data_IF_586412943506
#
_entry.id   IF_586412943506
#
_cell.length_a   1.000
_cell.length_b   1.000
_cell.length_c   1.000
_cell.angle_alpha   90.00
_cell.angle_beta   90.00
_cell.angle_gamma   90.00
#
_symmetry.space_group_name_H-M   'P 1'
#
loop_
_entity.id
_entity.type
_entity.pdbx_description
1 polymer ?
#
# COMPACT_ATOMS: atom_id res chain seq x y z
N UNK A 1 -50.52 13.54 -52.38
CA UNK A 1 -50.67 14.10 -51.17
C UNK A 1 -49.78 15.18 -50.46
N UNK A 2 -49.81 16.03 -49.87
CA UNK A 2 -48.83 17.00 -49.25
C UNK A 2 -47.67 16.65 -48.39
N UNK A 3 -46.66 17.11 -48.86
CA UNK A 3 -45.36 17.05 -47.69
C UNK A 3 -45.60 17.80 -46.72
N UNK A 4 -45.95 16.99 -45.03
CA UNK A 4 -45.82 17.81 -44.00
C UNK A 4 -45.12 18.99 -43.55
N UNK A 5 -44.07 18.79 -44.64
CA UNK A 5 -42.74 19.66 -43.87
C UNK A 5 -42.23 20.41 -45.37
N UNK A 6 -42.06 19.83 -46.17
CA UNK A 6 -42.62 21.55 -47.09
C UNK A 6 -43.12 21.34 -48.20
N UNK A 7 -44.69 21.01 -47.81
CA UNK A 7 -45.90 21.29 -48.76
C UNK A 7 -45.49 20.68 -50.59
N UNK A 8 -44.06 19.85 -50.60
CA UNK A 8 -44.31 19.53 -51.88
C UNK A 8 -45.46 18.59 -52.09
N UNK A 9 -46.09 18.80 -53.63
CA UNK A 9 -46.98 17.58 -54.56
C UNK A 9 -46.31 16.41 -54.40
N UNK A 10 -46.81 15.35 -53.38
CA UNK A 10 -46.17 13.81 -53.92
C UNK A 10 -46.98 12.81 -54.22
N UNK A 11 -46.99 11.88 -55.04
CA UNK A 11 -47.78 10.71 -55.04
C UNK A 11 -48.38 9.94 -53.98
N UNK A 12 -49.28 9.88 -54.11
CA UNK A 12 -50.34 9.08 -52.53
C UNK A 12 -49.93 7.57 -52.31
N UNK A 13 -48.25 7.27 -52.64
CA UNK A 13 -47.39 5.98 -52.71
C UNK A 13 -46.74 5.95 -51.83
N UNK A 14 -46.05 7.40 -51.64
CA UNK A 14 -44.82 8.02 -51.55
C UNK A 14 -44.23 8.01 -50.01
N UNK A 15 -43.17 6.81 -49.77
CA UNK A 15 -42.78 6.83 -48.15
C UNK A 15 -41.66 7.87 -48.04
N UNK A 16 -41.46 8.62 -49.18
CA UNK A 16 -40.14 9.35 -48.66
C UNK A 16 -40.74 10.49 -49.14
N UNK A 17 -40.57 12.03 -49.07
CA UNK A 17 -40.57 13.20 -49.58
C UNK A 17 -39.12 13.00 -50.91
N UNK A 18 -39.50 13.48 -51.86
CA UNK A 18 -38.42 13.56 -53.06
C UNK A 18 -37.41 14.91 -53.09
N UNK A 19 -38.66 15.92 -52.49
CA UNK A 19 -37.33 17.44 -52.59
C UNK A 19 -36.84 17.43 -51.24
N UNK A 20 -37.57 17.13 -50.01
CA UNK A 20 -36.71 17.07 -48.70
C UNK A 20 -36.12 16.36 -47.92
N UNK A 21 -36.43 14.95 -48.56
CA UNK A 21 -35.44 13.83 -47.90
C UNK A 21 -36.47 13.23 -46.51
N UNK A 22 -37.67 13.98 -46.40
CA UNK A 22 -38.67 13.01 -44.88
C UNK A 22 -39.41 11.60 -45.19
N UNK A 23 -39.21 10.91 -44.69
CA UNK A 23 -40.19 10.41 -44.19
C UNK A 23 -41.60 10.64 -43.99
N UNK A 24 -42.75 10.39 -45.01
CA UNK A 24 -44.26 10.90 -44.69
C UNK A 24 -45.12 9.69 -43.98
N UNK A 25 -44.54 8.42 -43.73
CA UNK A 25 -45.29 7.86 -42.68
C UNK A 25 -44.33 7.58 -41.68
N UNK A 26 -45.46 7.50 -40.38
CA UNK A 26 -44.48 6.68 -39.01
C UNK A 26 -44.41 5.66 -39.43
N UNK A 27 -42.98 4.64 -39.38
CA UNK A 27 -42.61 3.41 -39.64
C UNK A 27 -43.52 2.64 -38.50
N UNK A 28 -44.29 1.66 -38.37
CA UNK A 28 -44.70 0.96 -37.16
C UNK A 28 -43.58 0.34 -36.59
N UNK A 29 -43.42 0.42 -34.95
CA UNK A 29 -42.95 -0.74 -34.05
C UNK A 29 -41.34 -1.45 -34.66
N UNK A 30 -40.20 -0.10 -34.39
CA UNK A 30 -39.37 -0.26 -33.42
C UNK A 30 -39.35 1.04 -32.57
N UNK A 31 -38.98 0.18 -31.52
CA UNK A 31 -38.68 1.15 -30.37
C UNK A 31 -37.00 1.73 -30.87
N UNK A 32 -36.83 2.70 -31.44
CA UNK A 32 -35.68 3.65 -31.20
C UNK A 32 -35.67 4.36 -29.75
N UNK A 33 -35.07 2.95 -28.87
CA UNK A 33 -34.01 3.30 -27.56
C UNK A 33 -32.65 4.35 -28.64
N UNK A 34 -33.29 5.51 -27.71
CA UNK A 34 -32.53 6.60 -28.47
C UNK A 34 -31.05 6.12 -27.56
N UNK A 35 -30.15 5.47 -28.92
CA UNK A 35 -28.75 5.04 -28.29
C UNK A 35 -28.57 6.38 -27.40
N UNK A 36 -28.39 6.49 -26.23
CA UNK A 36 -27.70 7.24 -24.89
C UNK A 36 -26.83 7.26 -25.45
N UNK A 37 -25.58 7.98 -25.35
CA UNK A 37 -24.33 8.59 -25.92
C UNK A 37 -23.45 7.25 -24.26
N UNK A 38 -22.28 6.93 -25.29
CA UNK A 38 -21.84 5.96 -23.89
C UNK A 38 -21.00 6.75 -23.03
N UNK A 39 -20.96 8.09 -23.11
CA UNK A 39 -20.28 8.94 -21.64
C UNK A 39 -21.77 8.82 -20.88
N UNK A 40 -22.73 9.10 -21.11
CA UNK A 40 -23.87 9.16 -20.17
C UNK A 40 -24.39 8.42 -19.66
N UNK A 41 -23.97 7.02 -20.59
CA UNK A 41 -24.04 5.49 -19.51
C UNK A 41 -23.38 5.08 -18.99
N UNK A 42 -22.31 5.22 -19.11
CA UNK A 42 -21.02 5.54 -18.13
C UNK A 42 -21.23 6.69 -16.77
N UNK A 43 -21.46 7.27 -16.96
CA UNK A 43 -22.28 8.63 -15.87
C UNK A 43 -22.64 7.97 -14.83
N UNK A 44 -23.81 7.14 -15.53
CA UNK A 44 -24.22 6.33 -14.29
C UNK A 44 -23.65 5.82 -13.14
N UNK A 45 -22.96 5.31 -13.38
CA UNK A 45 -21.51 4.50 -11.96
C UNK A 45 -20.69 5.59 -11.65
N UNK A 46 -21.00 7.03 -11.88
CA UNK A 46 -20.19 8.15 -11.13
C UNK A 46 -21.02 8.59 -10.18
N UNK A 47 -20.85 8.78 -8.95
CA UNK A 47 -21.72 9.90 -8.18
C UNK A 47 -21.81 11.21 -8.70
N UNK A 48 -22.93 11.78 -8.35
CA UNK A 48 -23.74 12.85 -8.74
C UNK A 48 -22.69 14.05 -8.77
N UNK A 49 -22.07 14.29 -7.53
CA UNK A 49 -21.25 15.55 -6.91
C UNK A 49 -20.09 15.48 -8.05
N UNK A 50 -19.72 14.54 -8.45
CA UNK A 50 -18.77 14.26 -9.10
C UNK A 50 -18.82 13.99 -10.86
N UNK A 51 -20.17 13.99 -11.28
CA UNK A 51 -20.25 13.54 -12.74
C UNK A 51 -19.42 15.10 -13.30
N UNK A 52 -20.16 16.01 -13.36
CA UNK A 52 -19.18 16.89 -14.35
C UNK A 52 -18.06 17.63 -14.44
N UNK A 53 -16.78 16.62 -13.47
CA UNK A 53 -15.38 16.02 -13.70
C UNK A 53 -15.19 15.67 -14.94
N UNK A 54 -15.89 14.16 -14.47
CA UNK A 54 -15.86 12.91 -15.40
C UNK A 54 -16.53 13.59 -16.81
N UNK A 55 -17.60 13.52 -17.00
CA UNK A 55 -18.12 14.01 -17.69
C UNK A 55 -17.29 14.89 -19.16
N UNK A 56 -16.35 15.88 -18.65
CA UNK A 56 -15.82 16.39 -19.36
C UNK A 56 -14.64 15.69 -19.88
N UNK A 57 -13.81 15.24 -19.05
CA UNK A 57 -12.93 14.09 -18.79
C UNK A 57 -13.12 12.81 -20.34
N UNK A 58 -14.31 12.51 -19.60
CA UNK A 58 -14.83 11.27 -20.90
C UNK A 58 -14.61 11.55 -21.95
N UNK A 59 -15.74 12.82 -22.07
CA UNK A 59 -15.82 13.40 -23.42
C UNK A 59 -14.61 13.45 -24.11
N UNK A 60 -13.70 14.08 -23.53
CA UNK A 60 -12.46 14.17 -24.36
C UNK A 60 -11.57 12.68 -24.25
N UNK A 61 -11.83 11.98 -23.77
CA UNK A 61 -11.35 10.57 -24.13
C UNK A 61 -11.36 9.82 -25.69
N UNK A 62 -13.42 10.17 -25.14
CA UNK A 62 -14.47 9.64 -26.80
C UNK A 62 -13.47 10.38 -27.84
N UNK A 63 -13.28 11.68 -27.79
CA UNK A 63 -12.77 12.29 -29.05
C UNK A 63 -11.28 12.23 -29.47
N UNK A 64 -10.68 11.09 -28.70
CA UNK A 64 -9.34 11.41 -28.67
C UNK A 64 -8.10 11.64 -28.35
N UNK A 65 -8.44 12.45 -27.02
CA UNK A 65 -7.63 13.97 -26.81
C UNK A 65 -7.12 13.61 -25.71
N UNK A 66 -7.71 12.57 -24.50
CA UNK A 66 -6.91 12.18 -23.67
C UNK A 66 -7.50 12.46 -21.93
N UNK A 67 -7.71 11.35 -21.20
CA UNK A 67 -8.37 11.78 -19.95
C UNK A 67 -7.96 13.15 -19.19
N UNK A 68 -6.54 13.41 -19.59
CA UNK A 68 -6.35 15.02 -18.22
C UNK A 68 -5.65 14.33 -16.86
N UNK A 69 -4.57 14.75 -16.52
CA UNK A 69 -4.19 14.65 -14.86
C UNK A 69 -5.61 14.37 -13.98
N UNK A 70 -5.31 13.30 -13.17
CA UNK A 70 -6.41 13.38 -11.60
C UNK A 70 -5.62 13.69 -10.81
N UNK A 71 -5.40 14.52 -9.96
CA UNK A 71 -4.94 14.81 -8.76
C UNK A 71 -5.43 14.17 -7.82
N UNK A 72 -6.40 13.56 -7.52
CA UNK A 72 -6.84 12.66 -6.57
C UNK A 72 -6.66 11.68 -6.90
N UNK A 73 -5.95 11.09 -7.67
CA UNK A 73 -5.73 9.35 -8.18
C UNK A 73 -3.95 9.71 -8.19
N UNK A 74 -3.53 10.95 -7.95
CA UNK A 74 -2.20 11.21 -7.67
C UNK A 74 -2.15 11.24 -6.12
N UNK A 75 -2.80 11.88 -5.64
CA UNK A 75 -2.77 12.19 -4.37
C UNK A 75 -2.91 11.21 -3.18
N UNK A 76 -4.15 10.77 -3.92
CA UNK A 76 -4.56 9.72 -2.72
C UNK A 76 -4.25 8.36 -3.42
N UNK A 77 -3.78 8.27 -3.96
CA UNK A 77 -2.96 6.91 -4.90
C UNK A 77 -3.77 5.55 -4.64
N UNK A 78 -3.32 4.78 -3.86
CA UNK A 78 -4.39 3.23 -3.68
C UNK A 78 -5.26 4.00 -2.97
N UNK A 79 -5.48 4.89 -1.92
CA UNK A 79 -6.69 4.77 -1.27
C UNK A 79 -7.62 5.25 -2.46
N UNK A 80 -7.45 5.92 -3.34
CA UNK A 80 -8.46 6.53 -4.31
C UNK A 80 -8.81 5.62 -5.23
N UNK A 81 -8.40 4.67 -5.82
CA UNK A 81 -8.22 3.49 -5.97
C UNK A 81 -9.69 2.68 -5.54
N UNK A 82 -9.20 2.29 -3.73
CA UNK A 82 -10.10 1.46 -3.05
C UNK A 82 -11.37 2.49 -3.09
N UNK A 83 -11.31 3.24 -2.71
CA UNK A 83 -12.71 4.47 -2.59
C UNK A 83 -13.36 4.40 -4.16
N UNK A 84 -13.10 4.04 -5.05
CA UNK A 84 -13.96 4.24 -6.43
C UNK A 84 -13.91 2.19 -6.65
N UNK A 85 -13.54 1.59 -5.71
CA UNK A 85 -13.87 0.10 -6.01
C UNK A 85 -13.43 -0.39 -7.29
N UNK A 86 -12.05 0.32 -7.48
CA UNK A 86 -11.02 0.01 -8.82
C UNK A 86 -9.94 -1.03 -8.23
N UNK A 87 -10.11 -2.08 -7.65
CA UNK A 87 -9.25 -3.27 -7.71
C UNK A 87 -8.27 -3.37 -8.98
N UNK A 88 -8.52 -3.66 -10.03
CA UNK A 88 -7.99 -4.33 -11.48
C UNK A 88 -6.90 -3.02 -11.37
N UNK A 89 -7.84 -1.91 -11.32
CA UNK A 89 -5.89 -0.76 -11.57
C UNK A 89 -5.16 -0.80 -10.30
N UNK A 90 -5.94 -0.54 -9.04
CA UNK A 90 -4.91 -0.63 -8.01
C UNK A 90 -4.07 -1.49 -7.99
N UNK A 91 -4.35 -3.46 -8.50
CA UNK A 91 -3.46 -4.05 -8.77
C UNK A 91 -2.33 -3.96 -10.09
N UNK A 92 -2.54 -3.15 -10.76
CA UNK A 92 -1.83 -2.84 -12.08
C UNK A 92 -0.67 -2.06 -11.64
N UNK A 93 -0.73 -1.31 -10.63
CA UNK A 93 0.14 -0.22 -10.36
C UNK A 93 0.83 -0.43 -8.95
N UNK A 94 0.16 -0.81 -8.25
CA UNK A 94 0.70 -0.80 -6.38
C UNK A 94 0.91 -2.81 -6.05
N UNK A 95 0.36 -3.66 -7.18
CA UNK A 95 0.58 -5.03 -6.57
C UNK A 95 2.07 -5.10 -6.23
N UNK A 96 2.60 -4.87 -6.95
CA UNK A 96 4.77 -5.36 -6.48
C UNK A 96 5.30 -3.83 -5.56
N UNK A 97 4.56 -3.26 -5.26
CA UNK A 97 5.20 -2.17 -4.40
C UNK A 97 4.38 -2.92 -3.16
N UNK A 98 3.08 -2.90 -3.02
CA UNK A 98 2.59 -4.40 -2.08
C UNK A 98 3.85 -5.38 -1.39
N UNK A 99 3.90 -5.96 -2.43
CA UNK A 99 5.11 -7.26 -1.89
C UNK A 99 5.94 -7.00 -1.47
N UNK A 100 6.88 -5.39 -2.15
CA UNK A 100 8.89 -5.25 -1.71
C UNK A 100 7.63 -4.44 -0.22
N UNK A 101 6.75 -3.99 -0.36
CA UNK A 101 6.83 -3.66 1.58
C UNK A 101 6.80 -4.89 2.29
N UNK A 102 5.90 -5.71 2.28
CA UNK A 102 5.52 -6.83 2.61
C UNK A 102 7.07 -7.45 3.15
N UNK A 103 7.89 -7.97 2.41
CA UNK A 103 8.84 -8.69 1.80
C UNK A 103 9.93 -7.60 2.53
N UNK A 104 9.67 -6.35 2.95
CA UNK A 104 11.01 -4.94 3.95
C UNK A 104 10.34 -5.64 5.21
N UNK A 105 9.32 -5.74 5.46
CA UNK A 105 8.76 -5.97 7.41
C UNK A 105 9.23 -7.27 7.54
N UNK A 106 8.82 -7.86 6.50
CA UNK A 106 9.25 -9.58 7.23
C UNK A 106 10.91 -10.05 6.35
N UNK A 107 11.48 -9.35 5.86
CA UNK A 107 12.81 -9.83 5.67
C UNK A 107 13.74 -9.47 7.02
N UNK A 108 13.97 -8.20 7.68
CA UNK A 108 14.57 -7.96 8.43
C UNK A 108 14.53 -9.03 9.70
N UNK A 109 13.48 -9.19 10.35
CA UNK A 109 13.07 -10.55 11.28
C UNK A 109 13.77 -11.48 10.64
N UNK A 110 13.32 -11.90 9.78
CA UNK A 110 13.75 -13.30 9.07
C UNK A 110 14.95 -13.77 8.66
N UNK A 111 15.34 -12.08 8.11
CA UNK A 111 17.22 -12.29 8.50
C UNK A 111 17.77 -12.74 9.50
N UNK A 112 17.41 -12.08 10.52
CA UNK A 112 17.82 -12.15 12.07
C UNK A 112 18.11 -13.77 12.48
N UNK A 113 16.70 -13.90 12.21
CA UNK A 113 16.23 -15.51 12.63
C UNK A 113 17.34 -16.17 12.04
N UNK A 114 17.31 -16.29 10.23
CA UNK A 114 18.35 -17.10 9.67
C UNK A 114 20.06 -17.40 10.01
N UNK A 115 20.14 -15.76 10.35
CA UNK A 115 21.70 -15.92 10.81
C UNK A 115 21.84 -16.77 12.09
N UNK A 116 20.77 -16.13 12.81
CA UNK A 116 20.59 -17.56 14.50
C UNK A 116 20.95 -18.62 14.19
N UNK A 117 19.39 -19.31 13.00
CA UNK A 117 19.57 -20.46 13.35
C UNK A 117 20.85 -21.66 11.92
N UNK A 118 21.78 -20.27 11.52
CA UNK A 118 22.95 -20.63 10.68
C UNK A 118 24.86 -20.69 11.26
N UNK A 119 24.53 -19.52 12.64
CA UNK A 119 25.10 -19.40 13.77
C UNK A 119 26.49 -18.43 13.04
N UNK A 120 25.45 -17.94 12.00
CA UNK A 120 26.18 -16.51 11.37
C UNK A 120 26.35 -15.26 11.82
N UNK A 121 27.39 -14.62 12.41
CA UNK A 121 27.02 -13.26 13.16
C UNK A 121 26.23 -12.29 11.99
N UNK A 122 25.36 -11.55 12.03
CA UNK A 122 24.46 -10.57 11.96
C UNK A 122 25.26 -9.66 11.26
N UNK A 123 24.94 -8.76 9.57
CA UNK A 123 25.68 -7.57 9.01
C UNK A 123 25.65 -6.35 10.85
N UNK A 124 26.47 -5.89 10.90
CA UNK A 124 26.30 -4.75 11.89
C UNK A 124 24.99 -3.80 11.69
N UNK A 125 24.27 -3.20 12.70
CA UNK A 125 23.17 -2.79 12.83
C UNK A 125 23.28 -0.78 11.59
N UNK A 126 24.43 -0.55 12.02
CA UNK A 126 24.96 0.91 11.61
C UNK A 126 25.45 0.58 9.80
N UNK A 127 25.35 -0.86 9.04
CA UNK A 127 25.33 -0.98 8.03
C UNK A 127 24.09 -1.42 7.75
N UNK A 128 23.30 -2.28 7.99
CA UNK A 128 21.99 -2.21 7.70
C UNK A 128 20.83 -1.16 7.90
N UNK A 129 21.40 0.03 8.61
CA UNK A 129 20.36 1.48 8.87
C UNK A 129 20.87 1.78 7.20
N UNK A 130 22.06 2.10 7.11
CA UNK A 130 22.57 2.65 5.87
C UNK A 130 21.70 1.62 4.92
N UNK A 131 22.29 0.74 4.33
CA UNK A 131 21.02 -0.53 2.91
C UNK A 131 19.70 -0.24 3.04
N UNK A 132 19.25 0.28 4.61
CA UNK A 132 18.02 0.25 4.71
C UNK A 132 17.08 2.02 3.93
N UNK A 133 17.99 2.95 4.48
CA UNK A 133 17.56 3.87 4.01
C UNK A 133 17.87 4.00 2.60
N UNK A 134 18.82 3.57 1.94
CA UNK A 134 18.96 3.54 0.68
C UNK A 134 17.83 2.95 -0.31
N UNK A 135 17.71 1.89 0.46
CA UNK A 135 16.02 1.07 -0.47
C UNK A 135 14.69 1.95 -0.13
N UNK A 136 14.99 2.65 0.97
CA UNK A 136 13.51 3.00 1.40
C UNK A 136 13.45 4.23 0.68
N UNK A 137 14.49 5.41 0.42
CA UNK A 137 14.75 6.40 -1.05
C UNK A 137 14.08 5.35 -2.23
N UNK A 138 14.69 4.46 -2.82
CA UNK A 138 14.49 4.11 -4.05
C UNK A 138 12.87 3.50 -3.92
N UNK A 139 12.51 3.09 -3.11
CA UNK A 139 11.48 2.62 -2.92
C UNK A 139 10.23 3.52 -2.92
N UNK A 140 10.52 4.54 -2.32
CA UNK A 140 9.55 5.72 -2.09
C UNK A 140 9.65 6.25 -3.20
N UNK A 141 10.70 6.72 -4.11
CA UNK A 141 10.93 7.35 -5.94
C UNK A 141 10.13 6.51 -6.90
N UNK A 142 10.34 5.14 -6.41
CA UNK A 142 9.17 4.28 -7.63
C UNK A 142 7.91 4.35 -7.27
N UNK A 143 7.57 4.55 -6.37
CA UNK A 143 5.82 4.43 -5.92
C UNK A 143 5.72 6.03 -5.83
N UNK A 144 6.86 7.03 -6.42
CA UNK A 144 5.78 8.30 -6.33
C UNK A 144 5.70 8.48 -7.67
N UNK A 145 6.66 8.01 -8.24
CA UNK A 145 7.07 7.05 -10.04
C UNK A 145 5.44 6.77 -10.83
N UNK A 146 5.31 5.54 -9.97
CA UNK A 146 3.75 5.18 -9.76
C UNK A 146 2.57 5.83 -9.72
N UNK A 147 2.51 7.00 -8.52
CA UNK A 147 1.52 7.74 -8.69
C UNK A 147 1.31 8.49 -9.57
N UNK A 148 2.41 9.28 -9.91
CA UNK A 148 2.35 10.02 -11.05
C UNK A 148 1.70 9.58 -12.12
N UNK A 149 2.06 8.28 -12.91
CA UNK A 149 1.41 7.74 -13.58
C UNK A 149 0.27 7.11 -13.53
N UNK A 150 -0.33 6.74 -12.39
CA UNK A 150 -1.77 6.47 -11.93
C UNK A 150 -2.61 7.99 -12.23
N UNK A 151 -1.97 9.37 -11.97
CA UNK A 151 -2.26 10.20 -12.25
C UNK A 151 -2.98 10.87 -13.41
N UNK A 152 -1.73 10.14 -14.48
CA UNK A 152 -1.58 10.91 -15.56
C UNK A 152 -3.09 9.88 -16.25
N UNK A 153 -3.04 8.37 -16.39
CA UNK A 153 -3.85 6.66 -16.77
C UNK A 153 -5.16 7.19 -15.92
N UNK A 154 -5.46 7.68 -14.89
CA UNK A 154 -6.34 6.64 -14.49
C UNK A 154 -7.93 7.00 -14.77
N UNK A 155 -7.90 8.43 -15.83
CA UNK A 155 -9.18 8.89 -16.17
C UNK A 155 -9.79 8.04 -17.42
N UNK A 156 -8.35 7.55 -18.39
CA UNK A 156 -8.50 6.74 -18.73
C UNK A 156 -9.39 5.15 -18.81
N UNK A 157 -7.98 4.91 -17.86
CA UNK A 157 -8.43 3.46 -17.59
C UNK A 157 -9.58 3.59 -16.51
N UNK A 158 -10.35 4.43 -15.43
CA UNK A 158 -11.59 4.19 -15.32
C UNK A 158 -12.89 4.07 -16.40
N UNK A 159 -12.62 4.81 -17.42
CA UNK A 159 -13.30 5.27 -18.33
C UNK A 159 -13.91 3.92 -19.41
N UNK A 160 -12.35 3.24 -19.40
CA UNK A 160 -12.80 2.07 -20.40
C UNK A 160 -13.21 0.51 -19.38
N UNK A 161 -12.56 1.14 -18.07
CA UNK A 161 -13.53 -0.22 -17.51
C UNK A 161 -15.17 0.26 -17.00
N UNK A 162 -15.67 1.40 -16.76
CA UNK A 162 -16.69 1.82 -17.00
C UNK A 162 -17.55 1.31 -18.49
N UNK A 163 -16.98 1.37 -19.33
CA UNK A 163 -17.71 0.82 -20.98
C UNK A 163 -17.98 -0.43 -20.79
N UNK A 164 -16.59 -1.48 -20.22
CA UNK A 164 -17.16 -2.97 -19.69
C UNK A 164 -18.22 -3.14 -18.49
N UNK A 165 -18.27 -2.42 -17.89
CA UNK A 165 -19.63 -2.62 -16.82
C UNK A 165 -20.85 -2.22 -18.11
N UNK A 166 -20.93 -0.70 -18.87
CA UNK A 166 -22.35 -0.90 -19.55
C UNK A 166 -22.70 -1.84 -20.62
N UNK A 167 -21.01 -3.02 -21.66
CA UNK A 167 -21.54 -3.59 -22.37
C UNK A 167 -22.03 -4.89 -21.72
N UNK A 168 -21.57 -5.37 -20.20
CA UNK A 168 -21.87 -6.72 -19.54
C UNK A 168 -23.46 -6.05 -18.45
N UNK A 169 -23.78 -5.14 -18.70
CA UNK A 169 -25.33 -4.64 -18.03
C UNK A 169 -25.04 -4.77 -16.53
N UNK A 170 -23.91 -4.29 -15.80
CA UNK A 170 -23.79 -4.41 -14.58
C UNK A 170 -24.61 -3.73 -13.88
N UNK A 171 -25.02 -4.23 -12.61
CA UNK A 171 -25.95 -3.16 -11.64
C UNK A 171 -24.86 -2.23 -11.06
N UNK A 172 -25.56 -0.99 -11.58
CA UNK A 172 -25.27 0.85 -11.38
C UNK A 172 -24.79 0.50 -9.56
N UNK A 173 -25.53 0.39 -8.58
CA UNK A 173 -25.73 0.40 -7.56
C UNK A 173 -24.42 -0.44 -6.44
N UNK A 174 -24.28 -1.81 -6.91
CA UNK A 174 -22.56 -2.20 -6.32
C UNK A 174 -21.56 -2.00 -7.17
N UNK A 175 -21.64 -1.33 -8.41
CA UNK A 175 -20.42 -0.71 -8.82
C UNK A 175 -20.08 0.66 -8.97
N UNK A 176 -20.82 1.36 -8.02
CA UNK A 176 -20.91 3.26 -7.81
C UNK A 176 -20.05 2.95 -6.66
N UNK A 177 -19.24 4.43 -6.33
CA UNK A 177 -18.15 4.62 -5.38
C UNK A 177 -18.68 3.97 -4.19
N UNK A 178 -17.94 4.13 -3.02
CA UNK A 178 -17.96 3.77 -1.63
C UNK A 178 -18.54 5.19 -1.14
N UNK A 179 -19.32 5.14 -0.62
CA UNK A 179 -19.64 6.68 0.84
C UNK A 179 -18.54 7.00 1.29
N UNK A 180 -18.13 7.99 1.29
CA UNK A 180 -16.75 9.00 1.38
C UNK A 180 -16.68 8.57 3.32
N UNK A 181 -17.65 8.29 3.63
CA UNK A 181 -17.97 8.17 5.60
C UNK A 181 -17.56 6.89 5.67
N UNK A 182 -17.60 5.42 5.25
CA UNK A 182 -17.21 4.36 5.01
C UNK A 182 -15.97 3.94 4.82
N UNK A 183 -15.72 4.96 3.67
CA UNK A 183 -13.67 4.62 3.28
C UNK A 183 -12.93 5.19 4.56
N UNK A 184 -13.53 6.58 5.16
CA UNK A 184 -12.83 7.57 6.43
C UNK A 184 -12.71 6.39 7.44
N UNK A 185 -13.43 5.41 7.38
CA UNK A 185 -13.70 4.60 8.18
C UNK A 185 -13.02 3.68 8.20
N UNK A 186 -12.73 2.97 6.97
CA UNK A 186 -11.90 1.83 7.07
C UNK A 186 -10.47 2.14 7.00
N UNK A 187 -10.00 3.62 6.66
CA UNK A 187 -8.53 3.71 6.67
C UNK A 187 -8.20 3.98 7.88
N UNK A 188 -9.30 4.79 8.86
CA UNK A 188 -9.11 4.90 10.20
C UNK A 188 -8.81 3.48 10.82
N UNK A 189 -9.63 2.38 10.71
CA UNK A 189 -9.25 1.62 11.10
C UNK A 189 -8.18 0.93 10.61
N UNK A 190 -7.37 0.78 9.55
CA UNK A 190 -6.36 0.69 8.95
C UNK A 190 -4.95 0.97 9.87
N UNK A 191 -5.55 2.55 9.84
CA UNK A 191 -4.25 3.15 10.90
C UNK A 191 -4.43 2.83 12.08
N UNK A 192 -5.60 2.36 12.88
CA UNK A 192 -5.36 2.15 14.40
C UNK A 192 -5.00 0.94 14.46
N UNK A 193 -5.01 -0.38 13.57
CA UNK A 193 -4.24 -1.86 13.26
C UNK A 193 -3.18 -1.54 12.85
N UNK A 194 -2.61 -0.36 11.91
CA UNK A 194 -0.98 -0.43 12.01
C UNK A 194 -0.27 -0.05 12.76
N UNK A 195 -1.19 1.05 13.66
CA UNK A 195 -0.50 1.74 14.90
C UNK A 195 -0.02 0.75 15.97
N UNK A 196 -1.34 -0.16 16.18
CA UNK A 196 -1.17 -1.63 17.36
C UNK A 196 -0.23 -1.82 17.32
N UNK A 197 0.17 -2.36 15.77
CA UNK A 197 1.49 -3.62 15.50
C UNK A 197 2.63 -2.83 15.42
N UNK A 198 2.60 -1.35 15.17
CA UNK A 198 3.69 -0.82 15.02
C UNK A 198 4.51 -0.58 16.60
N UNK A 199 3.34 -0.58 17.35
CA UNK A 199 2.97 -0.22 18.98
C UNK A 199 3.72 -1.86 19.54
N UNK A 200 3.57 -2.98 18.40
CA UNK A 200 4.58 -3.93 18.91
C UNK A 200 5.89 -3.37 18.29
N UNK A 201 6.48 -2.92 19.44
CA UNK A 201 7.38 -2.30 19.15
C UNK A 201 8.71 -3.29 18.48
N UNK A 202 9.65 -2.69 17.32
CA UNK A 202 11.09 -3.27 16.97
C UNK A 202 11.75 -3.29 18.45
N UNK A 203 11.75 -2.41 19.25
CA UNK A 203 12.57 -2.69 20.23
C UNK A 203 12.18 -3.16 21.25
N UNK A 204 10.58 -3.84 21.20
CA UNK A 204 10.21 -5.53 22.21
C UNK A 204 10.44 -6.39 21.29
N UNK A 205 10.33 -6.53 20.08
CA UNK A 205 10.85 -7.52 19.18
C UNK A 205 12.85 -7.51 19.54
N UNK A 206 13.40 -6.26 19.15
CA UNK A 206 14.58 -6.68 19.82
C UNK A 206 14.61 -6.62 21.55
N UNK A 207 14.15 -6.80 22.34
CA UNK A 207 14.39 -6.68 24.21
C UNK A 207 13.79 -8.40 23.87
N UNK A 208 12.50 -8.78 23.18
CA UNK A 208 12.56 -10.40 23.36
C UNK A 208 13.62 -11.26 22.74
N UNK A 209 14.24 -10.62 21.47
CA UNK A 209 15.24 -11.60 20.97
C UNK A 209 16.63 -10.99 21.97
N UNK A 210 16.45 -10.30 22.50
CA UNK A 210 18.24 -9.70 23.27
C UNK A 210 18.00 -10.55 24.61
N UNK A 211 16.68 -10.72 25.13
CA UNK A 211 16.44 -11.29 26.16
C UNK A 211 16.22 -13.05 26.29
N UNK A 212 15.45 -13.74 25.05
CA UNK A 212 15.26 -14.92 24.56
C UNK A 212 16.95 -15.54 23.81
N UNK A 213 17.53 -14.67 23.48
CA UNK A 213 18.71 -15.05 22.79
C UNK A 213 20.24 -14.50 23.24
N UNK A 214 19.97 -13.53 23.84
CA UNK A 214 21.29 -13.40 25.03
C UNK A 214 22.43 -12.50 23.89
N UNK A 215 22.23 -11.89 23.29
CA UNK A 215 22.76 -10.63 22.06
C UNK A 215 23.19 -9.76 23.03
N UNK A 216 23.86 -9.35 24.39
CA UNK A 216 24.75 -8.16 24.80
C UNK A 216 25.37 -7.73 23.45
N UNK A 217 25.44 -6.57 23.68
CA UNK A 217 26.45 -6.02 22.93
C UNK A 217 27.44 -6.38 23.80
N UNK A 218 28.53 -6.21 22.88
CA UNK A 218 30.03 -5.82 23.37
C UNK A 218 29.82 -4.49 23.99
N UNK A 219 30.11 -4.79 25.15
CA UNK A 219 29.94 -3.35 26.04
C UNK A 219 29.43 -3.41 27.28
N UNK A 220 28.10 -4.32 27.47
CA UNK A 220 27.14 -4.10 28.10
C UNK A 220 27.32 -5.83 29.64
N UNK A 221 28.74 -5.67 30.14
CA UNK A 221 29.03 -6.98 30.95
C UNK A 221 27.51 -7.20 31.20
N UNK A 222 27.15 -8.51 31.40
CA UNK A 222 25.85 -9.14 31.99
C UNK A 222 26.00 -9.15 33.59
N UNK A 223 24.88 -9.10 33.79
CA UNK A 223 24.31 -9.37 35.34
C UNK A 223 24.83 -10.60 35.73
N UNK A 224 25.66 -10.80 36.27
CA UNK A 224 26.60 -11.97 36.72
C UNK A 224 27.52 -11.24 38.27
N UNK A 225 27.13 -9.84 38.60
CA UNK A 225 28.21 -9.44 39.99
C UNK A 225 27.23 -10.18 41.12
N UNK A 226 27.81 -10.91 42.06
CA UNK A 226 26.90 -10.77 43.21
C UNK A 226 28.02 -9.91 44.25
N UNK A 227 27.22 -8.69 44.25
CA UNK A 227 28.20 -7.99 45.36
C UNK A 227 28.64 -8.29 46.61
N UNK A 228 29.28 -9.02 47.48
CA UNK A 228 29.36 -9.21 48.61
C UNK A 228 30.19 -8.09 49.33
N UNK A 229 29.00 -7.40 49.74
CA UNK A 229 29.75 -6.40 51.08
C UNK A 229 30.17 -6.83 52.49
N UNK A 230 31.42 -6.68 52.38
CA UNK A 230 31.72 -7.21 53.51
C UNK A 230 32.50 -6.06 53.69
N UNK A 231 32.59 -5.79 55.23
CA UNK A 231 33.50 -4.45 55.33
C UNK A 231 34.89 -4.47 55.21
N UNK A 232 35.18 -3.28 54.45
CA UNK A 232 36.30 -2.81 54.09
C UNK A 232 37.39 -2.86 52.53
N UNK A 233 36.70 -4.04 52.11
CA UNK A 233 37.18 -3.93 50.29
C UNK A 233 35.77 -4.41 49.62
N UNK A 234 36.01 -3.79 48.59
CA UNK A 234 35.21 -4.26 46.76
C UNK A 234 35.34 -5.17 46.31
N UNK A 235 35.56 -6.32 46.24
CA UNK A 235 35.75 -7.76 44.98
C UNK A 235 34.89 -7.80 44.15
N UNK A 236 35.13 -7.62 43.02
CA UNK A 236 33.98 -8.50 42.19
C UNK A 236 34.83 -9.73 41.20
N UNK A 237 34.12 -10.81 41.09
CA UNK A 237 34.04 -12.28 41.18
C UNK A 237 33.65 -12.29 39.91
N UNK A 238 34.21 -12.76 39.14
CA UNK A 238 33.98 -13.29 37.57
C UNK A 238 34.18 -14.92 37.53
N UNK A 239 32.81 -15.48 37.27
CA UNK A 239 32.97 -16.86 37.69
C UNK A 239 32.43 -17.76 36.08
N UNK A 240 33.75 -17.90 35.14
CA UNK A 240 33.40 -19.03 34.11
C UNK A 240 33.70 -19.73 34.02
N UNK A 241 33.32 -21.38 33.96
CA UNK A 241 33.46 -22.44 34.14
C UNK A 241 34.72 -23.14 34.58
N UNK A 242 35.56 -22.23 35.12
CA UNK A 242 36.81 -23.42 35.82
C UNK A 242 37.93 -22.46 36.43
N UNK A 243 37.55 -20.76 36.27
CA UNK A 243 38.77 -20.13 36.42
C UNK A 243 37.72 -18.54 37.69
N UNK A 244 38.28 -18.58 38.52
CA UNK A 244 38.12 -17.43 39.48
C UNK A 244 38.92 -16.49 38.89
N UNK A 245 38.60 -15.14 38.17
CA UNK A 245 39.53 -13.86 38.70
C UNK A 245 38.85 -13.06 39.29
N UNK A 246 39.72 -12.42 40.49
CA UNK A 246 39.79 -11.28 41.32
C UNK A 246 40.38 -10.30 40.71
N UNK A 247 38.94 -8.88 40.98
CA UNK A 247 39.62 -7.56 40.56
C UNK A 247 39.86 -6.81 42.20
N UNK A 248 41.01 -6.46 41.54
CA UNK A 248 41.63 -5.72 42.92
C UNK A 248 42.01 -4.18 42.31
N UNK A 249 41.21 -3.31 42.65
CA UNK A 249 40.85 -1.77 41.78
C UNK A 249 41.40 -2.11 40.38
N UNK A 250 42.39 -1.71 40.02
CA UNK A 250 42.90 -1.86 38.05
C UNK A 250 43.63 -3.14 37.81
N UNK A 251 43.69 -4.38 38.63
CA UNK A 251 44.51 -5.14 38.24
C UNK A 251 43.74 -6.49 38.56
N UNK A 252 44.31 -7.17 36.75
CA UNK A 252 43.22 -8.20 37.29
C UNK A 252 44.30 -10.04 37.71
N UNK A 253 44.00 -10.24 38.17
CA UNK A 253 44.47 -11.59 38.65
C UNK A 253 43.87 -12.50 38.88
N UNK A 254 44.86 -13.74 37.96
CA UNK A 254 44.18 -14.94 37.42
C UNK A 254 44.81 -16.13 38.80
N UNK A 255 43.67 -16.21 39.44
CA UNK A 255 43.86 -17.49 40.47
C UNK A 255 43.56 -18.69 39.35
N UNK A 256 45.15 -19.77 39.66
CA UNK A 256 45.20 -20.98 39.64
C UNK A 256 44.16 -21.94 40.54
N UNK A 257 43.43 -22.33 40.34
CA UNK A 257 42.45 -22.94 41.15
C UNK A 257 42.96 -23.90 42.16
N UNK A 258 44.52 -24.13 42.01
CA UNK A 258 45.29 -25.45 43.19
C UNK A 258 45.98 -25.10 43.56
N UNK A 259 46.27 -24.06 44.70
CA UNK A 259 47.06 -23.66 45.75
C UNK A 259 47.01 -22.87 46.76
N UNK A 260 45.13 -22.68 46.93
CA UNK A 260 44.73 -22.00 48.04
C UNK A 260 44.37 -22.32 48.86
N UNK A 261 44.22 -23.58 49.11
CA UNK A 261 43.23 -24.53 49.96
C UNK A 261 44.04 -25.11 51.54
N UNK A 262 45.31 -24.02 52.05
CA UNK A 262 46.49 -23.84 52.45
C UNK A 262 46.78 -22.85 53.57
N UNK A 263 46.07 -21.57 53.40
CA UNK A 263 46.41 -20.35 54.24
C UNK A 263 45.23 -19.80 54.91
N UNK A 264 44.23 -20.53 55.86
CA UNK A 264 43.24 -20.16 56.23
C UNK A 264 43.13 -20.89 57.49
N UNK A 265 43.72 -21.47 58.02
CA UNK A 265 42.97 -22.01 59.68
C UNK A 265 43.75 -21.47 60.87
#
# INVERSE_FOLDING_TARGET
MNCIYCDAELADDADICSVCGNYLKESPEKEQEIKRDIVDQVLDYVDIDRRKYFEKSFRSIQIGRGGGFNCAAFLFNFLYCLYRKQFSILFKYFRSPLIMIALTRIGYPGYLHLCKVLGSNPIPLESMTIISMVWYIALSTWIFILCANLGYNFNELYFEKLKGFVSEQKEVRKYRDTSMFNFIMGLLILLFLGSAYSAIDPNAVKYYYEEEFGVQSEGEMGYNIEDYENSDYTWRVIKEENEIAYIEGNHILYGNSFLWGRRFQ
#
